data_IF_423729014927
#
_entry.id   IF_423729014927
#
_cell.length_a   1.000
_cell.length_b   1.000
_cell.length_c   1.000
_cell.angle_alpha   90.00
_cell.angle_beta   90.00
_cell.angle_gamma   90.00
#
_symmetry.space_group_name_H-M   'P 1'
#
loop_
_entity.id
_entity.type
_entity.pdbx_description
1 polymer ?
#
# COMPACT_ATOMS: atom_id res chain seq x y z
N UNK A 1 -12.41 33.10 -5.18
CA UNK A 1 -11.36 31.94 -5.71
C UNK A 1 -11.37 31.02 -4.76
N UNK A 2 -12.34 29.76 -5.24
CA UNK A 2 -12.22 28.56 -4.24
C UNK A 2 -11.48 27.94 -4.05
N UNK A 3 -10.53 27.52 -2.95
CA UNK A 3 -9.47 26.68 -2.69
C UNK A 3 -9.86 25.36 -2.77
N UNK A 4 -9.73 24.84 -3.94
CA UNK A 4 -9.67 23.33 -4.02
C UNK A 4 -8.73 22.80 -2.86
N UNK A 5 -9.36 22.15 -1.97
CA UNK A 5 -8.77 21.77 -0.70
C UNK A 5 -8.31 20.21 -1.37
N UNK A 6 -7.27 19.89 -1.97
CA UNK A 6 -7.09 18.77 -2.57
C UNK A 6 -6.59 17.74 -1.37
N UNK A 7 -6.37 16.39 -1.76
CA UNK A 7 -5.73 15.54 -0.49
C UNK A 7 -3.83 15.93 -0.46
N UNK A 8 -3.75 15.72 0.81
CA UNK A 8 -2.47 16.38 1.51
C UNK A 8 -1.24 15.13 0.84
N UNK A 9 -0.26 16.39 0.21
CA UNK A 9 0.41 15.45 -0.62
C UNK A 9 1.30 14.64 0.45
N UNK A 10 1.90 13.37 0.31
CA UNK A 10 2.66 12.61 0.99
C UNK A 10 3.83 13.09 1.58
N UNK A 11 4.41 14.56 0.73
CA UNK A 11 5.94 14.93 1.01
C UNK A 11 6.57 14.49 0.08
N UNK A 12 7.42 15.05 -0.11
CA UNK A 12 8.46 15.24 -1.37
C UNK A 12 9.00 13.37 -1.61
N UNK A 13 8.96 12.44 -2.32
CA UNK A 13 9.81 10.72 -2.68
C UNK A 13 9.99 10.55 -3.67
N UNK A 14 10.83 9.86 -4.07
CA UNK A 14 11.48 9.46 -5.19
C UNK A 14 10.24 8.09 -5.65
N UNK A 15 10.24 7.91 -7.06
CA UNK A 15 9.44 7.02 -7.37
C UNK A 15 10.72 5.16 -7.72
N UNK A 16 10.64 4.86 -7.43
CA UNK A 16 11.65 3.09 -6.92
C UNK A 16 10.50 2.31 -7.83
N UNK A 17 11.05 2.09 -9.03
CA UNK A 17 10.54 0.29 -9.89
C UNK A 17 11.42 -0.83 -9.65
N UNK A 18 10.84 -1.59 -9.02
CA UNK A 18 11.90 -2.97 -8.80
C UNK A 18 10.76 -3.92 -9.50
N UNK A 19 11.54 -5.18 -10.46
CA UNK A 19 11.45 -5.98 -11.04
C UNK A 19 11.45 -7.35 -10.62
N UNK A 20 11.57 -7.77 -9.49
CA UNK A 20 12.27 -9.26 -9.03
C UNK A 20 11.45 -10.57 -9.73
N UNK A 21 11.94 -11.27 -10.00
CA UNK A 21 11.27 -12.53 -10.19
C UNK A 21 9.86 -12.75 -9.25
N UNK A 22 8.64 -13.67 -9.94
CA UNK A 22 7.31 -13.73 -9.59
C UNK A 22 7.67 -14.06 -7.84
N UNK A 23 8.01 -15.46 -7.85
CA UNK A 23 8.49 -16.02 -6.68
C UNK A 23 9.01 -15.55 -5.76
N UNK A 24 9.83 -14.51 -6.06
CA UNK A 24 10.76 -13.48 -4.93
C UNK A 24 9.84 -12.15 -4.52
N UNK A 25 8.99 -11.61 -5.54
CA UNK A 25 8.31 -10.67 -5.28
C UNK A 25 6.98 -11.57 -4.29
N UNK A 26 6.51 -12.74 -4.15
CA UNK A 26 5.41 -13.13 -3.36
C UNK A 26 5.61 -13.33 -2.15
N UNK A 27 7.52 -14.08 -2.04
CA UNK A 27 7.76 -14.16 -0.88
C UNK A 27 8.25 -12.23 0.19
N UNK A 28 8.54 -11.74 -0.61
CA UNK A 28 8.66 -9.87 -0.04
C UNK A 28 7.22 -9.64 0.04
N UNK A 29 6.12 -9.44 -0.95
CA UNK A 29 4.77 -9.60 -0.57
C UNK A 29 4.61 -10.85 0.99
N UNK A 30 4.57 -11.30 1.20
CA UNK A 30 4.39 -12.55 2.55
C UNK A 30 4.99 -11.28 3.85
N UNK A 31 6.26 -11.71 3.09
CA UNK A 31 6.86 -10.51 4.77
C UNK A 31 6.20 -9.68 4.87
N UNK A 32 6.04 -8.51 4.41
CA UNK A 32 5.43 -6.87 4.46
C UNK A 32 4.03 -7.20 5.08
N UNK A 33 3.43 -8.27 4.98
CA UNK A 33 1.76 -8.64 5.06
C UNK A 33 2.07 -9.37 6.62
N UNK A 34 2.73 -9.90 7.07
CA UNK A 34 3.26 -10.49 8.83
C UNK A 34 3.80 -9.40 9.28
N UNK A 35 4.32 -8.37 8.88
CA UNK A 35 4.80 -7.10 9.70
C UNK A 35 3.86 -5.81 9.51
N UNK A 36 2.64 -6.52 8.96
CA UNK A 36 1.37 -5.52 8.87
C UNK A 36 2.34 -4.04 8.34
N UNK A 37 3.15 -3.81 7.00
CA UNK A 37 3.65 -3.20 6.37
C UNK A 37 3.26 -3.26 4.87
N UNK A 38 2.98 -1.95 4.10
CA UNK A 38 2.81 -1.98 3.01
C UNK A 38 3.97 -2.94 2.23
N UNK A 39 4.00 -3.84 0.92
CA UNK A 39 5.05 -3.73 0.25
C UNK A 39 5.99 -2.38 -0.09
N UNK A 40 5.68 -1.47 -0.45
CA UNK A 40 6.97 -0.25 -0.30
C UNK A 40 7.53 0.46 0.59
N UNK A 41 6.72 0.13 1.92
CA UNK A 41 7.31 0.33 3.16
C UNK A 41 8.34 -0.97 3.64
N UNK A 42 8.01 -1.99 3.13
CA UNK A 42 8.40 -3.27 3.60
C UNK A 42 9.86 -3.23 3.03
N UNK A 43 10.01 -2.54 1.62
CA UNK A 43 10.94 -2.48 0.59
C UNK A 43 12.19 -1.58 1.13
N UNK A 44 11.55 -0.57 1.96
CA UNK A 44 12.35 0.53 2.34
C UNK A 44 13.54 1.00 3.41
N UNK A 45 12.27 -0.08 4.41
CA UNK A 45 12.60 -0.67 5.62
C UNK A 45 13.86 -1.93 5.50
N UNK A 46 13.66 -2.40 4.48
CA UNK A 46 15.30 -3.72 3.84
C UNK A 46 16.52 -2.93 3.73
N UNK A 47 15.86 -1.42 2.75
CA UNK A 47 17.12 -0.44 2.34
C UNK A 47 17.56 -0.02 2.93
N UNK A 48 16.95 0.66 4.36
CA UNK A 48 17.21 1.50 5.37
C UNK A 48 17.60 0.48 6.46
N UNK A 49 17.71 -0.82 6.93
CA UNK A 49 18.50 -1.34 7.43
C UNK A 49 19.77 -2.20 6.62
N UNK A 50 19.84 -2.70 5.78
CA UNK A 50 20.91 -2.96 4.89
C UNK A 50 22.12 -1.62 4.76
N UNK A 51 21.47 -0.13 4.59
CA UNK A 51 22.39 0.77 4.95
C UNK A 51 22.73 1.55 6.31
N UNK A 52 22.15 1.04 7.47
CA UNK A 52 22.44 1.32 8.48
C UNK A 52 21.75 2.78 8.54
N UNK A 53 20.95 2.70 8.04
CA UNK A 53 19.97 4.40 8.07
C UNK A 53 18.39 4.07 8.44
N UNK A 54 18.54 3.75 10.18
CA UNK A 54 16.85 3.39 10.60
C UNK A 54 16.26 5.02 10.51
N UNK A 55 16.57 5.94 10.44
CA UNK A 55 15.82 7.27 9.94
C UNK A 55 15.30 6.85 8.88
N UNK A 56 14.97 6.33 7.87
CA UNK A 56 14.46 6.62 6.93
C UNK A 56 13.67 4.91 6.32
N UNK A 57 13.87 4.03 7.59
CA UNK A 57 12.30 2.89 8.32
C UNK A 57 11.22 3.62 8.30
N UNK A 58 9.89 3.02 8.13
CA UNK A 58 8.72 3.36 7.86
C UNK A 58 8.28 3.43 9.44
N UNK A 59 7.50 4.13 9.48
CA UNK A 59 7.26 4.14 10.98
C UNK A 59 6.29 2.46 11.37
N UNK A 60 6.22 2.54 12.64
CA UNK A 60 5.89 1.39 13.35
C UNK A 60 4.64 0.32 12.75
N UNK A 61 3.96 -0.43 12.41
CA UNK A 61 2.70 -0.81 11.34
C UNK A 61 1.51 -0.70 12.41
N UNK A 62 0.45 -0.13 11.80
CA UNK A 62 -0.87 0.23 11.86
C UNK A 62 -1.32 -1.16 13.05
N UNK A 63 -1.74 -0.70 13.93
CA UNK A 63 -2.81 -1.29 14.73
C UNK A 63 -4.27 -2.41 13.96
N UNK A 64 -4.28 -2.83 12.90
CA UNK A 64 -5.44 -3.18 11.98
C UNK A 64 -6.44 -3.75 12.46
N UNK A 65 -6.59 -4.22 14.05
CA UNK A 65 -7.67 -4.39 14.88
C UNK A 65 -7.87 -2.79 15.40
N UNK A 66 -7.54 -2.02 15.11
CA UNK A 66 -8.00 -0.20 15.15
C UNK A 66 -8.80 0.15 13.55
N UNK A 67 -8.31 -0.95 12.57
CA UNK A 67 -9.28 -0.59 11.17
C UNK A 67 -10.48 -0.45 11.58
N UNK A 68 -11.43 0.55 10.81
CA UNK A 68 -13.34 0.80 10.59
C UNK A 68 -13.39 -0.80 9.79
N UNK A 69 -14.08 -2.01 9.80
CA UNK A 69 -14.77 -2.68 8.90
C UNK A 69 -15.56 -1.92 7.63
N UNK A 70 -14.80 -2.82 6.44
CA UNK A 70 -15.43 -1.82 5.33
C UNK A 70 -16.56 -2.88 4.65
N UNK A 71 -18.27 -2.18 5.07
CA UNK A 71 -18.91 -2.63 4.45
C UNK A 71 -19.41 -3.00 2.94
N UNK A 72 -19.32 -4.52 2.82
CA UNK A 72 -19.45 -4.87 1.51
C UNK A 72 -20.29 -4.42 0.75
N UNK A 73 -19.87 -3.85 -0.69
CA UNK A 73 -20.60 -3.53 -1.27
C UNK A 73 -21.29 -4.20 -2.33
N UNK A 74 -22.52 -4.67 -1.86
CA UNK A 74 -23.05 -5.21 -2.69
C UNK A 74 -23.59 -5.28 -4.25
N UNK A 75 -22.57 -5.19 -5.33
CA UNK A 75 -23.21 -5.03 -6.49
C UNK A 75 -24.12 -5.89 -7.16
N UNK A 76 -25.35 -5.44 -6.63
CA UNK A 76 -26.40 -5.93 -7.65
C UNK A 76 -26.42 -5.09 -9.11
N UNK A 77 -25.53 -5.64 -9.59
CA UNK A 77 -25.58 -4.96 -11.11
C UNK A 77 -26.54 -5.58 -11.67
N UNK A 78 -27.40 -4.81 -11.71
CA UNK A 78 -28.54 -4.78 -12.73
C UNK A 78 -28.24 -5.70 -14.19
N UNK A 79 -28.83 -6.63 -15.00
CA UNK A 79 -28.63 -7.26 -16.09
C UNK A 79 -29.71 -6.22 -17.23
N UNK A 80 -29.45 -5.26 -17.50
CA UNK A 80 -30.05 -4.68 -18.74
C UNK A 80 -29.59 -5.63 -19.63
N UNK A 81 -30.20 -6.53 -20.52
CA UNK A 81 -29.74 -7.09 -21.76
C UNK A 81 -30.42 -6.48 -22.73
N UNK A 82 -29.97 -5.52 -23.59
CA UNK A 82 -30.66 -4.62 -24.32
C UNK A 82 -30.77 -5.91 -26.22
N UNK A 83 -31.65 -5.80 -26.95
CA UNK A 83 -31.92 -6.40 -28.77
C UNK A 83 -31.97 -7.89 -28.09
N UNK A 84 -32.86 -8.34 -29.21
CA UNK A 84 -33.85 -8.14 -30.52
C UNK A 84 -34.70 -7.59 -30.32
#
# INVERSE_FOLDING_TARGET
MGAQHGRPSKGRRDAILAKPPVEFGAILKKNADAEGLSYGEYLVMLAADALGMPQYAPPLPRDRAAELPIPELNTSKGATTKAA
#
